data_IF_467639254649
#
_entry.id   IF_467639254649
#
_cell.length_a   1.000
_cell.length_b   1.000
_cell.length_c   1.000
_cell.angle_alpha   90.00
_cell.angle_beta   90.00
_cell.angle_gamma   90.00
#
_symmetry.space_group_name_H-M   'P 1'
#
loop_
_entity.id
_entity.type
_entity.pdbx_description
1 polymer ?
#
# COMPACT_ATOMS: atom_id res chain seq x y z
N UNK A 1 19.32 8.71 -25.57
CA UNK A 1 19.72 9.27 -24.71
C UNK A 1 18.76 9.77 -23.53
N UNK A 2 18.93 8.94 -22.47
CA UNK A 2 18.03 9.20 -21.73
C UNK A 2 18.40 10.46 -21.20
N UNK A 3 17.36 11.85 -20.88
CA UNK A 3 17.67 13.03 -20.70
C UNK A 3 17.46 12.98 -18.74
N UNK A 4 18.70 13.58 -18.37
CA UNK A 4 19.12 13.62 -17.20
C UNK A 4 17.54 14.63 -16.25
N UNK A 5 16.83 15.51 -17.24
CA UNK A 5 16.09 15.88 -16.66
C UNK A 5 14.26 14.62 -15.57
N UNK A 6 14.52 13.65 -16.18
CA UNK A 6 13.60 12.98 -15.77
C UNK A 6 13.67 12.37 -14.59
N UNK A 7 14.82 12.14 -14.25
CA UNK A 7 15.02 11.39 -12.69
C UNK A 7 14.50 12.28 -11.52
N UNK A 8 15.30 13.74 -11.86
CA UNK A 8 14.75 14.98 -11.07
C UNK A 8 13.13 15.30 -10.98
N UNK A 9 12.11 15.17 -12.05
CA UNK A 9 11.14 14.64 -12.01
C UNK A 9 10.87 14.05 -10.82
N UNK A 10 11.07 12.61 -11.47
CA UNK A 10 10.76 11.71 -10.58
C UNK A 10 11.34 11.76 -8.83
N UNK A 11 12.23 12.12 -8.44
CA UNK A 11 13.11 12.91 -7.19
C UNK A 11 11.64 13.91 -6.91
N UNK A 12 11.13 14.80 -7.22
CA UNK A 12 10.09 15.88 -6.95
C UNK A 12 8.97 14.95 -6.66
N UNK A 13 8.45 14.25 -7.19
CA UNK A 13 7.25 13.04 -7.06
C UNK A 13 7.50 12.28 -5.47
N UNK A 14 8.62 11.87 -5.61
CA UNK A 14 9.03 11.30 -4.15
C UNK A 14 9.11 11.74 -3.18
N UNK A 15 9.67 13.19 -3.28
CA UNK A 15 9.79 13.99 -1.66
C UNK A 15 8.32 14.91 -1.85
N UNK A 16 7.57 14.45 -2.52
CA UNK A 16 5.90 14.72 -1.85
C UNK A 16 5.43 13.90 -1.47
N UNK A 17 5.56 12.39 -1.72
CA UNK A 17 5.00 10.99 -1.01
C UNK A 17 5.69 10.78 0.10
N UNK A 18 6.71 11.63 0.38
CA UNK A 18 7.43 11.16 1.69
C UNK A 18 6.92 12.52 2.73
N UNK A 19 6.51 13.39 2.12
CA UNK A 19 5.74 14.40 3.06
C UNK A 19 4.28 13.68 3.16
N UNK A 20 3.62 13.16 2.85
CA UNK A 20 2.22 12.63 3.30
C UNK A 20 2.88 11.33 3.98
N UNK A 21 3.57 10.85 3.87
CA UNK A 21 3.51 9.80 4.91
C UNK A 21 4.65 10.19 5.95
N UNK A 22 5.11 11.42 6.56
CA UNK A 22 5.80 11.67 7.02
C UNK A 22 7.31 11.71 8.02
N UNK A 23 7.82 10.85 6.63
CA UNK A 23 9.05 10.53 6.94
C UNK A 23 9.91 11.09 7.82
N UNK A 24 10.63 10.42 9.11
CA UNK A 24 11.20 11.17 9.64
C UNK A 24 13.19 11.00 9.65
N UNK A 25 13.35 10.15 8.89
CA UNK A 25 14.72 9.57 8.60
C UNK A 25 15.24 10.62 7.45
N UNK A 26 16.73 10.41 7.59
CA UNK A 26 17.36 11.39 6.43
C UNK A 26 17.25 10.94 5.54
N UNK A 27 17.36 11.35 4.17
CA UNK A 27 17.02 10.89 2.21
C UNK A 27 18.03 11.37 1.89
N UNK A 28 18.96 10.35 1.26
CA UNK A 28 20.30 10.86 0.35
C UNK A 28 20.04 11.09 -0.81
N UNK A 29 19.54 12.06 -1.45
CA UNK A 29 19.00 12.64 -2.81
C UNK A 29 20.41 12.11 -3.28
N UNK A 30 21.46 12.06 -3.18
CA UNK A 30 23.11 12.60 -3.96
C UNK A 30 22.79 10.38 -4.20
N UNK A 31 22.56 9.55 -2.92
CA UNK A 31 23.07 8.11 -3.41
C UNK A 31 21.19 7.39 -4.27
N UNK A 32 20.42 8.17 -4.38
CA UNK A 32 18.90 8.19 -4.79
C UNK A 32 19.19 8.55 -6.32
N UNK A 33 19.83 9.38 -6.74
CA UNK A 33 20.01 10.05 -7.99
C UNK A 33 21.07 9.03 -8.91
N UNK A 34 22.00 8.65 -7.80
CA UNK A 34 22.85 7.43 -8.68
C UNK A 34 22.51 5.88 -8.73
N UNK A 35 21.07 5.97 -8.14
CA UNK A 35 20.61 4.98 -8.19
C UNK A 35 20.89 3.81 -6.83
N UNK A 36 21.74 4.33 -5.82
CA UNK A 36 22.37 3.05 -4.77
C UNK A 36 21.29 3.03 -3.52
N UNK A 37 20.93 1.58 -3.83
CA UNK A 37 19.94 0.34 -2.54
C UNK A 37 19.83 0.76 -1.61
N UNK A 38 21.45 1.62 -0.87
CA UNK A 38 21.47 1.58 0.64
C UNK A 38 20.28 2.67 0.50
N UNK A 39 20.22 3.80 -0.42
CA UNK A 39 19.12 5.11 -0.04
C UNK A 39 17.69 4.50 -0.39
N UNK A 40 17.71 3.38 -0.62
CA UNK A 40 15.92 3.31 -1.19
C UNK A 40 14.92 2.40 -0.16
N UNK A 41 16.13 1.52 0.67
CA UNK A 41 15.81 0.96 1.36
C UNK A 41 15.43 1.17 2.78
N UNK A 42 16.05 2.57 3.15
CA UNK A 42 14.99 2.84 4.86
C UNK A 42 13.90 3.25 4.37
N UNK A 43 13.81 3.81 2.94
CA UNK A 43 12.55 4.54 2.90
C UNK A 43 11.30 3.32 2.86
N UNK A 44 11.76 2.33 1.90
CA UNK A 44 10.86 0.98 1.66
C UNK A 44 10.35 0.70 3.41
N UNK A 45 11.71 0.07 4.08
CA UNK A 45 11.42 -0.19 5.35
C UNK A 45 10.52 0.22 6.35
N UNK A 46 10.63 1.69 6.44
CA UNK A 46 9.39 2.58 7.04
C UNK A 46 8.09 2.68 6.29
N UNK A 47 8.10 2.29 5.06
CA UNK A 47 6.62 2.49 4.42
C UNK A 47 6.08 1.23 4.86
N UNK A 48 6.34 0.23 5.08
CA UNK A 48 6.01 -0.86 4.99
C UNK A 48 5.55 -1.34 6.23
N UNK A 49 6.67 -1.12 7.36
CA UNK A 49 6.60 -1.37 8.92
C UNK A 49 6.15 -0.35 9.90
N UNK A 50 6.49 1.35 9.53
CA UNK A 50 6.17 1.87 10.44
C UNK A 50 5.03 2.95 10.31
N UNK A 51 4.84 2.80 9.10
CA UNK A 51 3.48 3.86 8.44
C UNK A 51 2.28 3.51 8.89
N UNK A 52 1.76 2.51 8.65
CA UNK A 52 0.29 1.57 8.89
C UNK A 52 0.61 0.57 9.85
N UNK A 53 0.69 0.30 11.28
CA UNK A 53 0.24 -0.29 11.93
C UNK A 53 -0.52 -1.48 11.60
N UNK A 54 -1.74 -1.19 11.60
CA UNK A 54 -3.12 -2.32 10.39
C UNK A 54 -2.06 -3.16 9.72
N UNK A 55 -1.49 -2.27 8.47
CA UNK A 55 -1.02 -3.09 7.34
C UNK A 55 -0.38 -3.89 7.88
N UNK A 56 0.84 -3.74 9.10
CA UNK A 56 2.02 -4.87 9.31
C UNK A 56 0.87 -5.91 10.23
N UNK A 57 0.22 -5.52 10.90
CA UNK A 57 -0.70 -6.65 11.00
C UNK A 57 -1.37 -7.42 10.21
N UNK A 58 -1.76 -7.19 8.90
CA UNK A 58 -2.04 -7.75 7.74
C UNK A 58 -0.93 -8.43 7.10
N UNK A 59 0.22 -7.98 6.93
CA UNK A 59 1.90 -8.38 6.44
C UNK A 59 1.93 -9.53 7.41
N UNK A 60 1.89 -9.61 9.31
CA UNK A 60 2.12 -10.68 9.85
C UNK A 60 1.19 -11.63 9.67
N UNK A 61 -0.37 -11.75 9.66
CA UNK A 61 -1.00 -12.52 8.93
C UNK A 61 -0.28 -13.29 8.07
N UNK A 62 -0.14 -12.56 6.99
CA UNK A 62 0.32 -13.34 5.62
C UNK A 62 1.40 -14.13 5.80
N UNK A 63 2.11 -14.15 7.28
CA UNK A 63 3.64 -14.59 7.05
C UNK A 63 4.43 -13.76 6.90
N UNK A 64 4.63 -12.62 6.54
CA UNK A 64 5.30 -11.41 6.02
C UNK A 64 6.35 -10.73 6.82
N UNK A 65 7.12 -10.85 7.73
CA UNK A 65 7.60 -10.47 8.97
C UNK A 65 9.06 -9.46 7.63
N UNK A 66 9.13 -8.06 8.30
CA UNK A 66 10.05 -7.47 7.32
C UNK A 66 10.37 -6.63 8.25
N UNK A 67 11.24 -6.89 9.52
CA UNK A 67 12.07 -6.50 10.85
C UNK A 67 13.30 -7.11 10.88
N UNK A 68 14.43 -6.71 10.96
CA UNK A 68 15.50 -7.09 11.49
C UNK A 68 16.32 -7.88 10.18
N UNK A 69 15.73 -7.92 9.11
CA UNK A 69 16.35 -8.66 8.09
C UNK A 69 17.36 -7.75 7.31
N UNK A 70 18.53 -8.93 6.56
CA UNK A 70 19.35 -8.34 5.68
C UNK A 70 19.06 -7.94 4.51
N UNK A 71 19.83 -6.70 3.98
CA UNK A 71 19.44 -6.27 2.51
C UNK A 71 18.56 -7.43 1.40
N UNK A 72 19.03 -8.61 1.04
CA UNK A 72 18.80 -9.65 0.10
C UNK A 72 17.36 -10.05 1.09
N UNK A 73 17.19 -10.20 1.99
CA UNK A 73 16.07 -11.09 2.78
C UNK A 73 15.06 -10.09 2.89
N UNK A 74 15.59 -8.83 3.34
CA UNK A 74 14.39 -8.02 3.01
C UNK A 74 13.62 -7.58 1.96
N UNK A 75 14.49 -7.45 0.44
CA UNK A 75 14.04 -7.42 -1.00
C UNK A 75 12.98 -8.12 -1.01
N UNK A 76 13.52 -9.83 -0.97
CA UNK A 76 13.01 -11.10 -0.76
C UNK A 76 11.59 -10.40 -0.19
N UNK A 77 11.57 -10.46 0.64
CA UNK A 77 9.92 -10.40 1.61
C UNK A 77 9.55 -9.12 0.90
N UNK A 78 9.56 -7.87 0.46
CA UNK A 78 9.35 -6.71 -0.34
C UNK A 78 8.88 -7.47 -1.50
N UNK A 79 9.01 -8.42 -2.38
CA UNK A 79 8.71 -8.54 -3.37
C UNK A 79 8.42 -10.08 -3.34
N UNK A 80 7.87 -10.31 -2.14
CA UNK A 80 6.76 -11.48 -2.01
C UNK A 80 5.48 -10.65 -1.74
N UNK A 81 5.64 -9.18 -0.77
CA UNK A 81 4.33 -8.51 -0.20
C UNK A 81 3.84 -7.83 -1.86
N UNK A 82 4.31 -7.38 -2.11
CA UNK A 82 3.82 -6.81 -3.87
C UNK A 82 3.52 -7.99 -4.48
N UNK A 83 3.66 -9.15 -5.11
CA UNK A 83 2.62 -9.62 -5.52
C UNK A 83 1.90 -10.66 -4.48
N UNK A 84 1.75 -10.69 -3.41
CA UNK A 84 0.88 -11.54 -2.55
C UNK A 84 -0.07 -10.77 -2.59
N UNK A 85 -0.15 -9.21 -1.84
CA UNK A 85 -0.96 -8.32 -1.41
C UNK A 85 -1.61 -7.37 -2.23
N UNK A 86 -0.64 -6.74 -2.72
CA UNK A 86 -0.74 -5.69 -4.07
C UNK A 86 -1.16 -6.11 -5.28
N UNK A 87 -0.91 -7.57 -5.76
CA UNK A 87 -0.89 -8.21 -6.65
C UNK A 87 0.17 -7.29 -7.73
N UNK A 88 0.93 -6.24 -7.30
CA UNK A 88 2.07 -5.78 -8.17
C UNK A 88 2.35 -6.23 -8.87
N UNK A 89 3.66 -6.36 -10.19
CA UNK A 89 4.64 -6.76 -10.85
C UNK A 89 5.64 -5.19 -11.02
N UNK A 90 6.29 -5.61 -10.37
CA UNK A 90 7.90 -4.70 -10.21
C UNK A 90 8.50 -4.88 -11.50
N UNK A 91 8.46 -3.93 -12.30
CA UNK A 91 9.24 -3.47 -13.38
C UNK A 91 11.27 -4.31 -13.21
N UNK A 92 11.41 -3.84 -12.04
CA UNK A 92 12.79 -4.77 -12.14
C UNK A 92 12.93 -5.45 -11.50
N UNK A 93 13.89 -6.36 -11.80
CA UNK A 93 14.24 -7.75 -10.66
C UNK A 93 14.56 -7.61 -9.28
N UNK A 94 14.59 -8.26 -8.25
CA UNK A 94 15.35 -8.45 -7.14
C UNK A 94 17.28 -7.55 -7.33
N UNK A 95 17.62 -8.64 -8.24
CA UNK A 95 19.13 -8.18 -8.22
C UNK A 95 18.93 -6.48 -8.51
N UNK A 96 18.38 -6.23 -9.60
CA UNK A 96 18.38 -5.13 -10.35
C UNK A 96 18.12 -3.91 -9.04
N UNK A 97 17.30 -4.96 -8.33
CA UNK A 97 16.86 -3.73 -7.09
C UNK A 97 18.09 -2.74 -5.82
N UNK A 98 19.41 -4.21 -6.56
CA UNK A 98 20.19 -4.35 -5.10
C UNK A 98 21.02 -3.76 -5.91
N UNK A 99 21.11 -3.50 -7.49
CA UNK A 99 22.45 -3.30 -8.12
C UNK A 99 22.45 -2.16 -7.95
N UNK A 100 23.60 -1.27 -8.00
CA UNK A 100 24.29 0.10 -8.58
C UNK A 100 22.96 0.88 -9.86
N UNK A 101 22.79 1.83 -9.94
CA UNK A 101 22.25 2.68 -11.10
C UNK A 101 20.33 2.16 -11.33
N UNK A 102 19.78 2.03 -12.08
CA UNK A 102 18.25 2.02 -12.80
C UNK A 102 17.69 3.40 -11.66
N UNK A 103 18.62 3.94 -10.98
CA UNK A 103 17.97 5.46 -10.09
C UNK A 103 16.49 5.69 -10.52
N UNK A 104 15.96 6.22 -11.89
CA UNK A 104 14.55 6.55 -12.22
C UNK A 104 13.59 5.37 -12.08
N UNK A 105 14.04 4.01 -12.75
CA UNK A 105 13.22 2.66 -12.25
C UNK A 105 12.67 2.53 -10.86
N UNK A 106 13.91 2.53 -10.35
CA UNK A 106 13.90 2.34 -8.94
C UNK A 106 12.78 3.54 -7.91
N UNK A 107 13.01 4.88 -8.20
CA UNK A 107 11.99 5.99 -7.67
C UNK A 107 11.30 5.62 -8.61
N UNK A 108 10.36 5.13 -9.42
CA UNK A 108 9.35 5.16 -9.64
C UNK A 108 8.03 3.93 -9.07
N UNK A 109 8.98 2.55 -8.81
CA UNK A 109 9.06 1.24 -8.09
C UNK A 109 8.71 2.19 -6.40
N UNK A 110 9.61 2.69 -6.08
CA UNK A 110 9.43 3.34 -4.73
C UNK A 110 8.06 4.30 -4.85
N UNK A 111 7.76 5.21 -5.14
CA UNK A 111 6.35 6.15 -5.08
C UNK A 111 5.28 5.02 -5.84
N UNK A 112 5.49 4.56 -6.33
CA UNK A 112 3.87 3.23 -6.54
C UNK A 112 3.99 2.02 -5.18
N UNK A 113 4.74 1.67 -4.52
CA UNK A 113 5.02 1.30 -3.32
C UNK A 113 3.97 2.03 -2.21
N UNK A 114 4.85 3.47 -2.43
CA UNK A 114 4.38 4.53 -1.07
C UNK A 114 2.90 4.37 -1.55
N UNK A 115 2.36 5.08 -2.61
CA UNK A 115 0.70 5.09 -3.03
C UNK A 115 -0.17 3.61 -2.75
N UNK A 116 0.41 2.69 -3.09
CA UNK A 116 -0.04 0.89 -3.31
C UNK A 116 -0.30 1.43 -1.28
N UNK A 117 0.63 1.10 -0.51
CA UNK A 117 0.26 1.81 1.29
C UNK A 117 -0.39 2.49 1.86
N UNK A 118 -0.24 3.41 1.19
CA UNK A 118 -1.73 4.74 1.40
C UNK A 118 -2.64 4.06 1.52
N UNK A 119 -2.96 3.67 0.26
CA UNK A 119 -4.16 2.97 -0.52
C UNK A 119 -4.70 2.22 0.26
N UNK A 120 -4.16 0.93 0.58
CA UNK A 120 -4.05 -0.01 1.59
C UNK A 120 -4.51 0.80 3.20
N UNK A 121 -3.57 1.59 3.86
CA UNK A 121 -4.22 2.04 5.06
C UNK A 121 -5.63 2.40 4.79
N UNK A 122 -6.00 2.99 3.86
CA UNK A 122 -7.53 4.15 4.22
C UNK A 122 -8.21 2.74 3.50
N UNK A 123 -8.32 1.70 3.30
CA UNK A 123 -9.07 0.28 2.87
C UNK A 123 -9.08 0.10 4.45
N UNK A 124 -8.05 -0.19 5.22
CA UNK A 124 -7.91 -0.98 6.03
C UNK A 124 -8.54 0.16 7.24
N UNK A 125 -8.84 1.32 7.76
CA UNK A 125 -8.88 2.28 8.31
C UNK A 125 -10.34 2.17 8.03
N UNK A 126 -11.30 2.69 6.93
CA UNK A 126 -12.53 2.27 6.62
C UNK A 126 -12.66 0.85 7.39
N UNK A 127 -12.83 -0.13 7.10
CA UNK A 127 -12.97 -1.62 7.48
C UNK A 127 -12.90 -1.72 8.90
N UNK A 128 -11.90 -1.17 9.63
CA UNK A 128 -11.67 -1.21 10.98
C UNK A 128 -13.42 -0.22 11.58
N UNK A 129 -13.62 0.72 11.12
CA UNK A 129 -14.26 1.81 11.44
C UNK A 129 -15.74 0.98 11.27
N UNK A 130 -16.36 0.82 9.76
CA UNK A 130 -17.39 -0.12 9.97
C UNK A 130 -17.28 -1.82 10.69
N UNK A 131 -16.10 -2.33 10.92
CA UNK A 131 -16.01 -3.59 12.06
C UNK A 131 -17.13 -2.92 13.30
N UNK A 132 -16.11 -1.49 14.10
CA UNK A 132 -16.71 -1.58 15.26
C UNK A 132 -17.92 -0.87 15.33
N UNK A 133 -18.55 -0.21 13.97
CA UNK A 133 -19.57 0.18 14.19
C UNK A 133 -20.97 -1.04 13.73
N UNK A 134 -20.52 -2.33 13.38
CA UNK A 134 -20.98 -3.36 12.98
C UNK A 134 -21.27 -3.82 14.61
N UNK A 135 -20.04 -4.05 15.21
CA UNK A 135 -19.99 -4.88 16.83
C UNK A 135 -20.41 -3.84 17.70
N UNK A 136 -21.03 -2.55 17.25
CA UNK A 136 -21.62 -1.73 17.55
C UNK A 136 -22.93 -2.05 17.92
N UNK A 137 -23.81 -1.65 16.62
CA UNK A 137 -24.83 -2.35 15.56
C UNK A 137 -25.29 -3.82 16.12
N UNK A 138 -24.22 -4.25 16.38
CA UNK A 138 -24.90 -6.34 16.81
C UNK A 138 -25.21 -6.30 18.24
N UNK A 139 -24.31 -5.19 19.16
CA UNK A 139 -24.04 -4.97 20.41
C UNK A 139 -25.77 -4.85 21.20
N UNK A 140 -25.96 -3.50 20.85
CA UNK A 140 -27.33 -2.70 20.55
C UNK A 140 -28.46 -3.81 19.81
N UNK A 141 -28.48 -4.60 18.50
CA UNK A 141 -29.38 -5.53 18.71
C UNK A 141 -29.84 -6.51 19.40
N UNK A 142 -28.32 -7.15 20.14
CA UNK A 142 -28.62 -8.21 21.76
C UNK A 142 -29.10 -7.12 22.36
N UNK A 143 -28.75 -6.20 22.92
CA UNK A 143 -29.41 -5.73 23.79
C UNK A 143 -30.97 -5.26 23.39
N UNK A 144 -31.39 -4.86 22.62
CA UNK A 144 -32.83 -4.51 21.45
C UNK A 144 -33.69 -5.87 21.33
N UNK A 145 -32.80 -7.52 21.54
CA UNK A 145 -33.81 -8.71 21.40
C UNK A 145 -34.12 -8.79 22.95
N UNK A 146 -34.26 -8.25 23.71
CA UNK A 146 -35.14 -8.39 24.69
C UNK A 146 -36.49 -7.73 24.51
N UNK A 147 -36.76 -6.83 23.50
CA UNK A 147 -38.24 -6.38 22.99
C UNK A 147 -37.83 -7.01 21.70
N UNK A 148 -39.34 -7.40 21.28
CA UNK A 148 -39.62 -8.25 20.17
C UNK A 148 -39.11 -7.13 18.79
N UNK A 149 -38.04 -7.39 18.05
CA UNK A 149 -37.92 -6.45 16.91
C UNK A 149 -37.99 -7.42 15.99
N UNK A 150 -38.53 -6.70 14.54
CA UNK A 150 -39.61 -7.76 13.62
C UNK A 150 -38.36 -8.44 12.70
N UNK A 151 -38.28 -9.49 12.71
CA UNK A 151 -37.43 -10.30 11.16
C UNK A 151 -36.92 -9.29 10.21
N UNK A 152 -38.38 -8.50 9.97
CA UNK A 152 -37.64 -7.74 8.24
C UNK A 152 -36.82 -6.54 8.13
N UNK A 153 -36.52 -6.23 9.76
CA UNK A 153 -35.55 -5.17 9.78
C UNK A 153 -34.15 -5.42 9.70
N UNK A 154 -33.77 -7.13 10.50
CA UNK A 154 -32.69 -7.55 10.17
C UNK A 154 -32.48 -8.34 8.80
N UNK A 155 -33.06 -8.63 7.84
CA UNK A 155 -33.23 -8.19 6.61
C UNK A 155 -32.84 -7.50 6.07
N UNK A 156 -33.93 -6.06 6.17
CA UNK A 156 -32.96 -5.01 5.49
C UNK A 156 -31.68 -4.16 6.05
N UNK A 157 -31.80 -4.06 7.03
CA UNK A 157 -29.82 -4.13 7.30
C UNK A 157 -28.81 -5.22 7.32
N UNK A 158 -29.34 -6.61 7.11
CA UNK A 158 -28.35 -7.25 5.98
C UNK A 158 -27.89 -7.07 4.04
N UNK A 159 -29.31 -6.61 3.98
CA UNK A 159 -29.08 -6.64 2.88
C UNK A 159 -28.76 -4.88 2.08
N UNK A 160 -28.29 -3.89 3.33
CA UNK A 160 -27.99 -2.61 3.15
C UNK A 160 -26.47 -2.94 3.19
N UNK A 161 -26.38 -3.91 4.40
CA UNK A 161 -24.95 -4.21 4.22
C UNK A 161 -23.87 -4.72 3.11
N UNK A 162 -24.58 -5.89 2.61
CA UNK A 162 -24.34 -6.63 1.55
C UNK A 162 -24.18 -5.58 0.16
N UNK A 163 -25.58 -4.89 -0.38
CA UNK A 163 -25.28 -3.84 -1.28
C UNK A 163 -23.95 -2.89 -1.23
N UNK A 164 -23.76 -2.42 0.07
CA UNK A 164 -22.79 -1.46 0.06
C UNK A 164 -21.61 -1.96 0.13
N UNK A 165 -21.26 -3.85 0.17
CA UNK A 165 -20.10 -4.07 0.17
C UNK A 165 -19.53 -4.72 -1.31
N UNK A 166 -20.70 -4.88 -1.55
CA UNK A 166 -21.08 -5.74 -3.46
C UNK A 166 -20.08 -4.30 -4.29
N UNK A 167 -20.90 -2.83 -3.99
CA UNK A 167 -19.87 -1.80 -4.99
C UNK A 167 -18.59 -1.85 -4.14
N UNK A 168 -18.32 -2.37 -3.49
CA UNK A 168 -16.57 -2.08 -2.90
C UNK A 168 -16.10 -3.05 -3.88
N UNK A 169 -16.46 -4.33 -5.10
CA UNK A 169 -15.42 -4.84 -5.44
C UNK A 169 -15.40 -4.24 -6.99
N UNK A 170 -16.18 -3.46 -7.32
CA UNK A 170 -16.03 -3.10 -8.38
C UNK A 170 -15.44 -1.61 -8.61
N UNK A 171 -14.79 -1.03 -7.56
CA UNK A 171 -13.87 0.00 -7.70
C UNK A 171 -12.21 -0.42 -7.79
N UNK A 172 -11.51 -1.71 -7.64
CA UNK A 172 -10.53 -1.92 -7.86
C UNK A 172 -10.30 -2.19 -9.48
N UNK A 173 -11.02 -1.89 -10.62
CA UNK A 173 -10.99 -2.18 -11.97
C UNK A 173 -11.08 -0.76 -12.54
N UNK A 174 -10.39 0.41 -11.94
CA UNK A 174 -10.48 1.74 -12.69
C UNK A 174 -9.15 2.14 -12.70
N UNK A 175 -8.02 1.28 -12.48
CA UNK A 175 -6.63 1.38 -12.83
C UNK A 175 -6.61 0.33 -14.32
N UNK A 176 -6.99 0.16 -15.08
CA UNK A 176 -6.21 -0.30 -16.33
C UNK A 176 -6.09 0.66 -17.06
N UNK A 177 -5.14 1.24 -17.59
CA UNK A 177 -4.81 2.04 -18.83
C UNK A 177 -4.80 3.44 -18.73
N UNK A 178 -3.09 4.15 -18.50
CA UNK A 178 -2.81 5.19 -19.64
C UNK A 178 -1.06 4.75 -19.34
N UNK A 179 -0.54 3.72 -20.05
CA UNK A 179 0.58 3.93 -20.46
C UNK A 179 0.68 3.61 -22.28
N UNK A 180 -0.16 4.28 -22.88
CA UNK A 180 -0.13 4.39 -24.48
C UNK A 180 0.01 5.82 -24.84
N UNK A 181 1.49 6.29 -24.66
CA UNK A 181 1.88 7.01 -25.55
C UNK A 181 3.19 7.09 -25.97
N UNK A 182 3.80 5.84 -27.51
CA UNK A 182 4.88 5.99 -27.90
C UNK A 182 4.30 5.75 -29.39
N UNK A 183 3.93 6.69 -30.19
CA UNK A 183 5.11 6.88 -31.39
C UNK A 183 4.69 7.98 -31.67
N UNK A 184 5.57 9.14 -32.61
CA UNK A 184 5.68 9.51 -33.78
C UNK A 184 7.31 10.31 -33.30
#
# INVERSE_FOLDING_TARGET
MLSTGDVQGCLRKLEALLRVIKYPGYVDYDGLSKGDPSAFLPIVSFTLTSFSPLFVEELMAAGLELTGKTDLRFTDALYKALRDIFHYKPILSKQQFLQWGFSQRKISVICDIINLVIQKHSQLKKVHSFSLAYSYLRMCLCVLNGHKLSQRFLESLRLLVSRKIFCYGEIDNDFQVQDADSRH
#
